data_IF_597298967150
#
_entry.id   IF_597298967150
#
_cell.length_a   1.000
_cell.length_b   1.000
_cell.length_c   1.000
_cell.angle_alpha   90.00
_cell.angle_beta   90.00
_cell.angle_gamma   90.00
#
_symmetry.space_group_name_H-M   'P 1'
#
loop_
_entity.id
_entity.type
_entity.pdbx_description
1 polymer ?
#
# COMPACT_ATOMS: atom_id res chain seq x y z
N UNK A 1 54.25 -10.66 -32.55
CA UNK A 1 53.96 -10.92 -30.91
C UNK A 1 54.22 -9.65 -30.47
N UNK A 2 52.93 -8.59 -30.22
CA UNK A 2 51.77 -8.78 -29.03
C UNK A 2 50.61 -8.10 -29.76
N UNK A 3 49.75 -8.51 -29.75
CA UNK A 3 48.26 -7.96 -30.21
C UNK A 3 46.89 -7.78 -28.82
N UNK A 4 47.30 -6.99 -28.05
CA UNK A 4 46.53 -6.31 -26.95
C UNK A 4 45.11 -6.15 -27.47
N UNK A 5 44.39 -7.19 -27.45
CA UNK A 5 42.83 -7.20 -27.39
C UNK A 5 42.19 -6.59 -25.80
N UNK A 6 41.54 -5.23 -26.19
CA UNK A 6 40.93 -4.22 -25.40
C UNK A 6 39.67 -5.03 -25.07
N UNK A 7 39.34 -5.75 -24.52
CA UNK A 7 37.89 -6.01 -23.86
C UNK A 7 37.05 -4.79 -23.49
N UNK A 8 36.37 -3.98 -24.15
CA UNK A 8 35.33 -2.96 -24.27
C UNK A 8 34.30 -3.31 -23.61
N UNK A 9 34.12 -3.42 -21.89
CA UNK A 9 32.69 -3.32 -21.47
C UNK A 9 31.84 -2.53 -22.27
N UNK A 10 30.51 -2.89 -23.41
CA UNK A 10 29.84 -2.24 -24.02
C UNK A 10 28.51 -2.06 -22.64
N UNK A 11 29.43 -1.02 -21.58
CA UNK A 11 27.97 -0.45 -20.59
C UNK A 11 26.97 0.38 -22.03
N UNK A 12 25.88 0.34 -22.35
CA UNK A 12 25.15 0.54 -22.71
C UNK A 12 24.21 1.95 -21.87
N UNK A 13 25.06 3.03 -22.25
CA UNK A 13 24.33 4.24 -21.45
C UNK A 13 22.67 4.10 -21.30
N UNK A 14 22.04 4.36 -19.97
CA UNK A 14 20.65 4.32 -19.88
C UNK A 14 20.65 5.23 -20.67
N UNK A 15 19.74 5.23 -22.14
CA UNK A 15 19.06 6.36 -22.65
C UNK A 15 18.38 7.43 -21.73
N UNK A 16 18.27 8.85 -21.94
CA UNK A 16 17.48 9.96 -21.48
C UNK A 16 15.91 10.03 -20.74
N UNK A 17 15.66 8.39 -21.31
CA UNK A 17 14.19 8.39 -21.16
C UNK A 17 13.95 7.04 -20.08
N UNK A 18 14.39 7.03 -19.00
CA UNK A 18 13.80 5.96 -17.91
C UNK A 18 12.79 7.22 -17.32
N UNK A 19 11.63 6.52 -17.72
CA UNK A 19 10.27 6.68 -17.36
C UNK A 19 9.69 5.27 -16.69
N UNK A 20 10.21 5.50 -14.89
CA UNK A 20 9.34 4.36 -14.76
C UNK A 20 7.99 4.54 -14.34
N UNK A 21 7.27 3.40 -14.43
CA UNK A 21 5.94 3.39 -14.54
C UNK A 21 5.17 3.47 -13.60
N UNK A 22 4.42 4.72 -13.23
CA UNK A 22 4.04 5.29 -11.88
C UNK A 22 2.69 4.01 -11.66
N UNK A 23 2.80 3.41 -11.06
CA UNK A 23 1.52 2.17 -10.82
C UNK A 23 0.58 3.26 -9.79
N UNK A 24 0.07 3.34 -11.02
CA UNK A 24 -1.59 4.02 -10.51
C UNK A 24 -2.52 3.19 -9.89
N UNK A 25 -3.42 3.07 -8.61
CA UNK A 25 -4.15 1.94 -8.22
C UNK A 25 -5.48 2.98 -8.34
N UNK A 26 -6.37 2.11 -8.47
CA UNK A 26 -7.78 2.51 -8.43
C UNK A 26 -8.59 2.78 -7.10
N UNK A 27 -8.80 4.35 -7.27
CA UNK A 27 -8.72 5.24 -5.43
C UNK A 27 -9.83 4.97 -5.07
N UNK A 28 -11.25 5.08 -6.17
CA UNK A 28 -12.28 4.63 -5.54
C UNK A 28 -12.61 3.64 -4.95
N UNK A 29 -12.02 2.93 -5.41
CA UNK A 29 -11.96 1.31 -4.72
C UNK A 29 -11.33 0.80 -3.78
N UNK A 30 -10.11 1.95 -3.41
CA UNK A 30 -9.23 2.29 -2.21
C UNK A 30 -10.13 2.88 -0.84
N UNK A 31 -11.15 4.26 -1.57
CA UNK A 31 -11.69 4.47 -0.18
C UNK A 31 -12.79 3.70 -0.17
N UNK A 32 -13.31 2.90 -0.61
CA UNK A 32 -14.61 2.76 -0.63
C UNK A 32 -14.49 0.87 -0.03
N UNK A 33 -13.25 -0.16 0.06
CA UNK A 33 -13.17 -0.98 0.70
C UNK A 33 -11.51 -1.24 1.04
N UNK A 34 -10.70 -0.80 0.43
CA UNK A 34 -9.13 -0.98 0.86
C UNK A 34 -9.13 -0.59 2.54
N UNK A 35 -9.05 0.89 2.77
CA UNK A 35 -9.25 1.48 3.82
C UNK A 35 -10.01 0.96 4.92
N UNK A 36 -11.47 1.23 4.42
CA UNK A 36 -12.16 0.96 5.51
C UNK A 36 -11.90 -0.97 6.20
N UNK A 37 -11.92 -1.76 5.30
CA UNK A 37 -12.07 -3.04 5.09
C UNK A 37 -10.90 -3.93 5.67
N UNK A 38 -9.60 -3.33 5.03
CA UNK A 38 -8.44 -3.80 5.13
C UNK A 38 -7.62 -2.74 5.94
N UNK A 39 -7.45 -1.44 6.10
CA UNK A 39 -6.53 -0.56 6.92
C UNK A 39 -7.06 -0.52 8.01
N UNK A 40 -8.61 -0.10 8.45
CA UNK A 40 -8.97 0.03 9.80
C UNK A 40 -9.57 -0.86 10.25
N UNK A 41 -10.30 -2.18 9.22
CA UNK A 41 -11.00 -3.21 9.73
C UNK A 41 -10.06 -3.78 10.37
N UNK A 42 -8.94 -4.45 9.86
CA UNK A 42 -7.87 -5.09 10.84
C UNK A 42 -6.92 -4.23 11.43
N UNK A 43 -7.71 -3.18 11.94
CA UNK A 43 -6.71 -2.03 12.72
C UNK A 43 -5.20 -2.06 12.48
N UNK A 44 -4.89 -1.60 11.62
CA UNK A 44 -2.98 -1.87 10.68
C UNK A 44 -3.24 -0.46 11.57
N UNK A 45 -3.66 0.76 11.72
CA UNK A 45 -3.86 2.45 11.93
C UNK A 45 -3.56 1.76 13.80
N UNK A 46 -4.72 1.77 14.67
CA UNK A 46 -4.82 1.65 15.67
C UNK A 46 -4.30 1.14 16.65
N UNK A 47 -3.89 -0.41 15.98
CA UNK A 47 -3.37 -1.85 16.67
C UNK A 47 -4.83 -1.95 17.53
N UNK A 48 -4.49 -3.54 17.92
CA UNK A 48 -5.27 -4.53 18.48
C UNK A 48 -4.99 -4.00 19.83
N UNK A 49 -5.57 -3.76 20.97
CA UNK A 49 -5.38 -4.10 22.26
C UNK A 49 -5.50 -5.76 22.58
N UNK A 50 -7.07 -6.59 21.60
CA UNK A 50 -5.97 -8.35 22.07
C UNK A 50 -5.52 -8.90 21.66
N UNK A 51 -4.74 -8.57 20.89
CA UNK A 51 -3.29 -8.68 20.54
C UNK A 51 -1.90 -8.29 21.19
N UNK A 52 -2.14 -7.43 22.26
CA UNK A 52 -1.31 -6.83 22.83
C UNK A 52 -0.24 -5.31 22.30
N UNK A 53 -1.49 -4.59 21.14
CA UNK A 53 -0.31 -3.63 20.87
C UNK A 53 -1.76 -2.45 21.84
N UNK A 54 -0.44 -1.16 21.67
CA UNK A 54 -0.87 0.03 22.61
C UNK A 54 -1.87 0.73 21.42
N UNK A 55 -2.88 0.98 21.74
CA UNK A 55 -3.68 2.28 21.41
C UNK A 55 -2.99 2.95 20.21
N UNK A 56 -3.53 3.30 18.97
CA UNK A 56 -2.42 3.84 17.88
C UNK A 56 -0.95 3.89 17.75
N UNK A 57 -0.80 2.78 18.05
CA UNK A 57 0.39 2.18 18.43
C UNK A 57 0.96 1.51 16.93
N UNK A 58 0.49 1.21 15.86
CA UNK A 58 1.11 -0.14 14.65
C UNK A 58 1.10 1.39 13.43
N UNK A 59 0.22 2.02 12.85
CA UNK A 59 0.30 2.42 12.03
C UNK A 59 -0.38 4.45 11.79
N UNK A 60 -0.60 4.33 13.12
CA UNK A 60 -0.93 5.96 13.45
C UNK A 60 0.02 6.10 14.09
N UNK A 61 1.16 5.92 13.86
CA UNK A 61 2.21 6.88 14.62
C UNK A 61 3.59 7.02 13.58
N UNK A 62 3.76 8.36 13.09
CA UNK A 62 4.68 8.92 12.07
C UNK A 62 5.64 8.13 12.12
N UNK A 63 6.07 7.93 13.37
CA UNK A 63 7.88 7.52 13.78
C UNK A 63 7.91 5.41 14.20
N UNK A 64 6.50 4.93 14.00
CA UNK A 64 6.21 3.45 13.92
C UNK A 64 6.93 3.01 12.46
N UNK A 65 6.90 3.24 11.08
CA UNK A 65 6.83 2.82 10.19
C UNK A 65 7.70 3.73 9.02
N UNK A 66 8.32 3.48 8.19
CA UNK A 66 9.19 4.53 7.33
C UNK A 66 7.97 3.84 6.20
N UNK A 67 7.14 4.67 5.34
CA UNK A 67 6.94 5.15 4.34
C UNK A 67 5.16 3.60 4.47
N UNK A 68 4.62 3.76 5.49
CA UNK A 68 3.36 3.46 5.68
C UNK A 68 2.62 4.23 7.35
N UNK A 69 3.45 5.18 6.66
CA UNK A 69 2.40 6.20 8.15
C UNK A 69 0.75 6.52 7.62
N UNK A 70 -0.13 6.04 8.68
CA UNK A 70 -1.74 5.52 8.48
C UNK A 70 -1.95 7.26 9.04
N UNK A 71 -3.37 8.08 8.75
CA UNK A 71 -3.96 8.99 9.62
C UNK A 71 -4.98 8.43 9.50
N UNK A 72 -5.53 9.04 10.83
CA UNK A 72 -7.00 8.37 11.53
C UNK A 72 -8.06 9.29 11.24
N UNK A 73 -9.16 8.95 10.75
CA UNK A 73 -10.02 10.00 9.65
C UNK A 73 -11.21 8.95 9.95
N UNK A 74 -12.90 9.95 10.18
CA UNK A 74 -14.11 9.10 9.24
C UNK A 74 -13.90 8.51 8.02
N UNK A 75 -14.18 7.10 7.85
CA UNK A 75 -14.50 6.10 6.43
C UNK A 75 -14.87 7.02 5.68
N UNK A 76 -14.84 7.05 4.62
CA UNK A 76 -15.26 7.83 3.13
C UNK A 76 -16.61 6.95 3.18
N UNK A 77 -17.95 8.17 2.72
CA UNK A 77 -19.03 7.54 2.50
C UNK A 77 -19.05 7.41 0.84
N UNK A 78 -19.24 5.82 0.73
CA UNK A 78 -19.61 5.72 -0.73
C UNK A 78 -21.03 5.20 -0.77
N UNK A 79 -21.91 5.27 0.14
CA UNK A 79 -23.48 4.75 0.19
C UNK A 79 -23.31 3.04 -0.22
N UNK A 80 -22.91 2.24 0.16
CA UNK A 80 -22.51 0.90 -0.15
C UNK A 80 -22.05 0.41 -2.07
N UNK A 81 -21.28 1.31 -2.56
CA UNK A 81 -20.86 1.14 -3.72
C UNK A 81 -19.70 1.23 -3.33
N UNK A 82 -18.96 1.13 -4.76
CA UNK A 82 -17.68 1.40 -5.23
C UNK A 82 -16.88 2.46 -5.63
N UNK A 83 -17.70 3.59 -5.26
CA UNK A 83 -17.27 5.06 -5.63
C UNK A 83 -17.72 6.19 -4.37
N UNK A 84 -17.13 6.98 -3.54
CA UNK A 84 -17.17 7.83 -3.23
C UNK A 84 -18.31 8.94 -3.54
N UNK A 85 -19.33 8.97 -3.19
CA UNK A 85 -20.86 10.09 -2.54
C UNK A 85 -20.13 11.42 -2.74
N UNK A 86 -19.15 11.53 -2.34
CA UNK A 86 -18.65 13.23 -2.33
C UNK A 86 -16.92 13.35 -2.11
N UNK A 87 -16.58 14.02 -3.66
CA UNK A 87 -15.18 14.53 -3.68
C UNK A 87 -14.74 15.71 -2.34
N UNK A 88 -15.74 16.08 -1.36
CA UNK A 88 -15.11 16.88 -0.14
C UNK A 88 -13.70 16.61 0.66
N UNK A 89 -13.77 15.39 0.68
CA UNK A 89 -13.35 14.78 1.59
C UNK A 89 -12.10 13.92 1.65
N UNK A 90 -11.71 13.92 -0.31
CA UNK A 90 -10.68 13.65 -0.97
C UNK A 90 -9.35 14.48 -1.37
N UNK A 91 -9.91 15.98 -1.25
CA UNK A 91 -8.96 16.97 -2.03
C UNK A 91 -7.32 16.94 -1.29
N UNK A 92 -6.41 17.24 -2.29
CA UNK A 92 -5.49 17.18 -1.72
C UNK A 92 -5.08 17.48 -0.26
N UNK A 93 -4.10 16.74 0.38
CA UNK A 93 -3.65 16.88 1.40
C UNK A 93 -4.72 16.52 2.48
N UNK A 94 -5.74 15.82 2.16
CA UNK A 94 -7.10 15.60 3.14
C UNK A 94 -6.05 13.82 3.46
N UNK A 95 -6.32 13.47 4.98
CA UNK A 95 -6.28 12.15 5.82
C UNK A 95 -6.48 11.14 4.47
N UNK A 96 -7.23 10.59 3.96
CA UNK A 96 -8.02 9.94 2.85
C UNK A 96 -6.78 9.52 1.86
N UNK A 97 -6.51 10.76 1.26
CA UNK A 97 -5.65 11.12 0.39
C UNK A 97 -4.13 10.54 0.96
N UNK A 98 -3.51 10.79 1.82
CA UNK A 98 -2.23 10.70 1.92
C UNK A 98 -2.27 9.16 2.63
N UNK A 99 -3.48 8.48 3.25
CA UNK A 99 -3.83 7.20 3.43
C UNK A 99 -3.44 5.74 2.14
N UNK A 100 -3.97 6.43 1.01
CA UNK A 100 -3.74 5.92 -0.29
C UNK A 100 -2.45 6.25 -0.84
N UNK A 101 -1.88 7.38 -0.60
CA UNK A 101 -1.11 7.18 -0.82
C UNK A 101 0.30 6.66 -0.25
N UNK A 102 0.57 6.56 0.99
CA UNK A 102 1.13 5.27 1.70
C UNK A 102 1.00 4.12 1.12
N UNK A 103 -0.69 3.73 1.31
CA UNK A 103 -0.88 2.26 0.65
C UNK A 103 -0.54 1.89 -0.50
N UNK A 104 -0.44 2.82 -1.17
CA UNK A 104 0.18 2.53 -3.25
C UNK A 104 1.87 2.13 -2.93
N UNK A 105 2.76 2.86 -2.06
CA UNK A 105 4.06 3.13 -2.15
C UNK A 105 4.59 1.49 -1.45
N UNK A 106 3.44 0.05 -0.93
CA UNK A 106 3.50 -0.49 -0.37
C UNK A 106 2.79 -2.07 -1.53
N UNK A 107 2.09 -1.32 -2.31
CA UNK A 107 1.56 -2.13 -3.07
C UNK A 107 2.09 -2.76 -4.51
N UNK A 108 1.65 -3.63 -5.52
CA UNK A 108 1.92 -3.72 -6.37
C UNK A 108 1.01 -4.50 -7.36
N UNK A 109 0.72 -4.38 -8.62
CA UNK A 109 0.31 -4.85 -9.31
C UNK A 109 0.41 -6.87 -9.16
N UNK A 110 1.56 -7.00 -9.30
CA UNK A 110 1.90 -8.73 -8.36
C UNK A 110 1.62 -8.69 -6.49
N UNK A 111 0.25 -9.01 -6.32
CA UNK A 111 -0.60 -8.77 -4.77
C UNK A 111 0.90 -9.56 -4.37
N UNK A 112 1.09 -10.52 -5.08
CA UNK A 112 1.85 -11.74 -3.95
C UNK A 112 3.15 -11.30 -4.17
N UNK A 113 3.30 -10.01 -4.49
CA UNK A 113 4.88 -9.65 -3.97
C UNK A 113 4.71 -7.90 -3.20
N UNK A 114 3.37 -7.71 -2.86
CA UNK A 114 3.21 -6.16 -2.31
C UNK A 114 3.69 -6.56 -0.69
N UNK A 115 3.99 -5.53 -0.16
CA UNK A 115 4.72 -5.64 1.41
C UNK A 115 3.37 -5.58 2.19
N UNK A 116 1.97 -4.70 1.66
CA UNK A 116 1.23 -4.98 2.24
C UNK A 116 -0.26 -6.00 2.39
N UNK A 117 0.31 -7.20 1.32
CA UNK A 117 0.00 -8.59 1.56
C UNK A 117 1.55 -9.34 2.41
N UNK A 118 2.39 -9.43 2.42
CA UNK A 118 3.15 -10.23 2.36
C UNK A 118 3.63 -9.98 3.92
N UNK A 119 3.31 -8.87 4.41
CA UNK A 119 4.08 -8.53 5.83
C UNK A 119 2.69 -8.74 7.12
N UNK A 120 1.44 -8.16 6.62
CA UNK A 120 0.65 -8.29 7.29
C UNK A 120 0.34 -10.13 7.64
N UNK A 121 0.36 -10.90 6.87
CA UNK A 121 0.50 -12.16 6.42
C UNK A 121 1.60 -13.01 7.08
N UNK A 122 2.68 -12.40 8.06
CA UNK A 122 3.50 -12.87 9.08
C UNK A 122 4.81 -12.74 8.37
N UNK A 123 5.16 -11.87 7.15
CA UNK A 123 6.49 -11.79 6.73
C UNK A 123 7.41 -10.54 7.20
N UNK A 124 7.98 -10.85 8.18
CA UNK A 124 8.39 -9.52 8.82
C UNK A 124 7.91 -8.16 9.03
N UNK A 125 6.99 -8.98 9.92
CA UNK A 125 5.90 -7.32 10.52
C UNK A 125 5.66 -8.04 12.27
N UNK A 126 5.92 -7.00 12.86
CA UNK A 126 5.73 -7.37 14.41
C UNK A 126 4.34 -8.39 14.88
N UNK A 127 3.42 -8.45 13.73
CA UNK A 127 2.36 -9.60 14.16
C UNK A 127 1.83 -10.28 12.54
N UNK A 128 1.31 -11.17 13.18
CA UNK A 128 0.72 -11.83 11.84
C UNK A 128 -1.24 -11.12 11.94
N UNK A 129 -1.27 -9.77 10.80
CA UNK A 129 -2.59 -9.45 10.71
C UNK A 129 -4.06 -10.32 10.53
N UNK A 130 -3.52 -10.90 9.36
CA UNK A 130 -4.35 -11.80 8.62
C UNK A 130 -4.09 -13.57 8.53
N UNK A 131 -4.84 -14.04 7.74
CA UNK A 131 -4.27 -15.37 7.22
C UNK A 131 -3.96 -15.44 5.82
N UNK A 132 -3.55 -16.11 5.31
CA UNK A 132 -2.93 -16.36 3.34
C UNK A 132 -4.83 -16.75 2.88
N UNK A 133 -5.12 -17.18 4.25
CA UNK A 133 -7.01 -17.53 3.05
C UNK A 133 -8.10 -16.64 3.82
N UNK A 134 -7.90 -15.19 4.32
CA UNK A 134 -8.87 -14.52 5.05
C UNK A 134 -9.09 -13.49 3.56
N UNK A 135 -10.46 -13.26 3.51
CA UNK A 135 -11.11 -12.97 2.67
C UNK A 135 -10.51 -11.35 2.44
N UNK A 136 -10.17 -10.55 2.77
CA UNK A 136 -9.22 -9.38 2.81
C UNK A 136 -8.57 -9.31 1.92
N UNK A 137 -8.15 -10.46 1.66
CA UNK A 137 -7.08 -11.23 0.43
C UNK A 137 -7.37 -10.67 -0.71
N UNK A 138 -8.87 -10.92 -0.70
CA UNK A 138 -9.53 -10.83 -1.97
C UNK A 138 -9.70 -8.93 -2.35
N UNK A 139 -9.97 -8.21 -1.17
CA UNK A 139 -9.47 -7.22 -2.03
C UNK A 139 -8.30 -6.45 -2.20
N UNK A 140 -7.09 -7.12 -1.53
CA UNK A 140 -5.91 -6.41 -2.08
C UNK A 140 -5.82 -7.10 -3.37
N UNK A 141 -6.08 -8.55 -4.17
CA UNK A 141 -5.97 -9.09 -5.21
C UNK A 141 -6.72 -7.99 -6.24
N UNK A 142 -8.18 -7.65 -5.89
CA UNK A 142 -8.64 -6.92 -6.83
C UNK A 142 -8.03 -5.53 -6.79
N UNK A 143 -7.71 -5.09 -6.06
CA UNK A 143 -7.23 -3.40 -6.04
C UNK A 143 -5.92 -3.60 -6.73
N UNK A 144 -5.05 -4.75 -6.56
CA UNK A 144 -4.01 -5.04 -7.49
C UNK A 144 -4.11 -4.67 -9.17
N UNK A 145 -5.37 -5.85 -9.59
CA UNK A 145 -5.94 -5.43 -10.77
C UNK A 145 -6.72 -4.74 -11.43
N UNK A 146 -7.12 -4.25 -10.31
CA UNK A 146 -8.36 -2.99 -11.10
C UNK A 146 -7.76 -1.59 -11.26
N UNK A 147 -7.57 -1.03 -12.69
CA UNK A 147 -7.12 -0.07 -13.71
C UNK A 147 -7.86 0.76 -13.11
#
# INVERSE_FOLDING_TARGET
MLIVFGAGCNTVAPGENFSVPEESFNEDFFFCHVEPELLFGRKCGSGDPAAGDRSGGCHFNPGAVSGMALIDHAPVDCGGGDRPLSRAALGAGSSARGNLQAASLVMSRDYLTAPIYLRPTGANHPRAVFSKDDRVVDLIRTWAQRP
#
